data_IF_522302153141
#
_entry.id   IF_522302153141
#
_cell.length_a   1.000
_cell.length_b   1.000
_cell.length_c   1.000
_cell.angle_alpha   90.00
_cell.angle_beta   90.00
_cell.angle_gamma   90.00
#
_symmetry.space_group_name_H-M   'P 1'
#
loop_
_entity.id
_entity.type
_entity.pdbx_description
1 polymer ?
#
# COMPACT_ATOMS: atom_id res chain seq x y z
N UNK A 1 -5.41 -22.60 -25.19
CA UNK A 1 -3.42 -21.70 -25.50
C UNK A 1 -3.58 -20.86 -24.73
N UNK A 2 -4.93 -20.18 -23.82
CA UNK A 2 -4.51 -19.17 -23.64
C UNK A 2 -4.37 -18.63 -22.08
N UNK A 3 -4.21 -19.86 -21.22
CA UNK A 3 -3.86 -20.37 -19.51
C UNK A 3 -2.59 -20.82 -19.91
N UNK A 4 -1.92 -21.59 -20.78
CA UNK A 4 -0.68 -21.90 -20.51
C UNK A 4 0.66 -20.50 -20.39
N UNK A 5 -0.15 -19.53 -21.58
CA UNK A 5 0.81 -17.98 -21.68
C UNK A 5 0.85 -17.37 -20.64
N UNK A 6 -0.36 -17.56 -19.33
CA UNK A 6 -0.63 -16.88 -18.13
C UNK A 6 0.72 -17.39 -16.79
N UNK A 7 0.45 -18.73 -17.28
CA UNK A 7 1.87 -19.55 -16.04
C UNK A 7 2.94 -19.45 -16.30
N UNK A 8 3.31 -19.69 -18.14
CA UNK A 8 4.83 -18.92 -18.31
C UNK A 8 5.08 -17.74 -18.02
N UNK A 9 4.10 -16.89 -17.73
CA UNK A 9 4.15 -15.58 -17.26
C UNK A 9 4.80 -15.19 -16.22
N UNK A 10 4.05 -15.74 -15.16
CA UNK A 10 4.04 -16.10 -13.56
C UNK A 10 5.31 -16.82 -13.00
N UNK A 11 5.72 -18.09 -13.79
CA UNK A 11 6.81 -18.77 -13.51
C UNK A 11 8.60 -18.03 -14.18
N UNK A 12 8.04 -17.47 -15.22
CA UNK A 12 9.22 -16.21 -15.76
C UNK A 12 9.62 -15.17 -14.63
N UNK A 13 8.43 -14.44 -14.22
CA UNK A 13 8.78 -13.65 -12.91
C UNK A 13 8.79 -13.79 -11.61
N UNK A 14 8.82 -14.80 -11.21
CA UNK A 14 9.09 -15.72 -10.48
C UNK A 14 11.07 -16.10 -10.29
N UNK A 15 11.09 -16.94 -11.85
CA UNK A 15 12.06 -17.00 -11.78
C UNK A 15 13.24 -15.77 -11.52
N UNK A 16 12.82 -14.48 -12.69
CA UNK A 16 13.43 -13.38 -12.49
C UNK A 16 13.20 -12.65 -10.97
N UNK A 17 12.76 -12.86 -10.33
CA UNK A 17 12.72 -12.40 -8.88
C UNK A 17 13.83 -13.13 -7.82
N UNK A 18 13.72 -14.97 -8.08
CA UNK A 18 14.68 -15.42 -7.56
C UNK A 18 15.94 -15.08 -8.08
N UNK A 19 16.11 -15.09 -9.83
CA UNK A 19 17.36 -14.47 -9.83
C UNK A 19 18.06 -13.13 -9.84
N UNK A 20 17.36 -12.42 -8.95
CA UNK A 20 17.60 -11.11 -8.50
C UNK A 20 17.97 -11.03 -7.21
N UNK A 21 17.31 -11.91 -6.59
CA UNK A 21 17.72 -12.19 -5.25
C UNK A 21 19.06 -13.09 -4.64
N UNK A 22 19.15 -13.69 -5.78
CA UNK A 22 20.56 -14.95 -5.96
C UNK A 22 21.67 -13.88 -6.23
N UNK A 23 21.36 -12.59 -6.99
CA UNK A 23 22.90 -12.08 -7.44
C UNK A 23 22.84 -10.86 -6.65
N UNK A 24 22.05 -10.74 -5.72
CA UNK A 24 21.97 -9.69 -4.34
C UNK A 24 22.76 -9.95 -3.22
N UNK A 25 22.30 -11.57 -3.10
CA UNK A 25 23.18 -12.29 -2.25
C UNK A 25 24.64 -12.72 -2.36
N UNK A 26 24.68 -13.63 -3.56
CA UNK A 26 25.91 -13.53 -3.53
C UNK A 26 26.84 -13.19 -4.66
N UNK A 27 25.94 -12.21 -5.45
CA UNK A 27 26.76 -11.46 -6.64
C UNK A 27 27.48 -10.23 -5.95
N UNK A 28 26.76 -9.58 -5.30
CA UNK A 28 26.40 -7.75 -4.62
C UNK A 28 28.12 -7.69 -3.26
N UNK A 29 28.78 -6.59 -3.67
CA UNK A 29 29.61 -6.01 -2.67
C UNK A 29 29.13 -5.07 -1.67
N UNK A 30 27.80 -5.48 -1.10
CA UNK A 30 27.00 -4.64 -0.33
C UNK A 30 26.94 -6.02 1.41
N UNK A 31 26.94 -4.81 2.53
CA UNK A 31 27.05 -5.41 3.73
C UNK A 31 25.50 -6.26 4.13
N UNK A 32 25.68 -7.04 4.87
CA UNK A 32 24.60 -8.07 5.65
C UNK A 32 23.37 -7.69 5.25
N UNK A 33 23.12 -6.24 5.95
CA UNK A 33 21.67 -5.60 6.59
C UNK A 33 20.90 -5.28 5.32
N UNK A 34 21.32 -4.13 4.50
CA UNK A 34 20.80 -4.25 3.06
C UNK A 34 20.56 -5.61 2.08
N UNK A 35 21.55 -6.21 1.93
CA UNK A 35 21.26 -7.66 1.40
C UNK A 35 19.82 -8.72 1.96
N UNK A 36 19.59 -8.55 3.34
CA UNK A 36 18.54 -9.00 3.66
C UNK A 36 17.19 -8.11 3.71
N UNK A 37 16.94 -6.94 3.47
CA UNK A 37 16.19 -6.19 3.42
C UNK A 37 15.76 -6.56 1.97
N UNK A 38 16.53 -5.94 0.86
CA UNK A 38 16.26 -6.15 -0.71
C UNK A 38 15.59 -7.90 -0.77
N UNK A 39 16.31 -8.32 -0.22
CA UNK A 39 15.99 -9.76 -0.58
C UNK A 39 14.33 -10.20 0.61
N UNK A 40 14.35 -9.70 1.69
CA UNK A 40 13.05 -9.64 2.72
C UNK A 40 11.84 -8.55 1.65
N UNK A 41 12.46 -7.75 1.06
CA UNK A 41 10.94 -6.97 0.19
C UNK A 41 10.97 -7.71 -0.81
N UNK A 42 11.38 -8.26 -2.05
CA UNK A 42 11.41 -9.00 -2.66
C UNK A 42 10.59 -10.04 -2.74
N UNK A 43 10.73 -11.28 -1.60
CA UNK A 43 10.23 -12.41 -0.85
C UNK A 43 8.81 -11.91 -0.71
N UNK A 44 8.66 -11.22 0.05
CA UNK A 44 7.37 -10.12 0.28
C UNK A 44 6.44 -9.76 -1.02
N UNK A 45 6.84 -9.55 -1.89
CA UNK A 45 6.52 -9.12 -3.20
C UNK A 45 5.91 -10.33 -4.04
N UNK A 46 7.40 -11.44 -3.82
CA UNK A 46 6.49 -13.22 -4.25
C UNK A 46 5.10 -13.63 -3.80
N UNK A 47 5.12 -13.67 -2.54
CA UNK A 47 4.42 -13.82 -1.41
C UNK A 47 3.33 -13.39 -2.02
N UNK A 48 2.92 -11.86 -1.91
CA UNK A 48 1.66 -11.20 -2.58
C UNK A 48 1.22 -11.17 -3.56
N UNK A 49 2.30 -11.25 -4.79
CA UNK A 49 2.18 -12.59 -6.29
C UNK A 49 1.34 -13.47 -6.56
N UNK A 50 2.04 -14.36 -5.39
CA UNK A 50 1.52 -15.97 -5.36
C UNK A 50 -0.03 -15.85 -4.66
N UNK A 51 0.06 -14.75 -3.48
CA UNK A 51 -1.64 -15.03 -3.02
C UNK A 51 -2.30 -14.44 -3.70
N UNK A 52 -1.96 -13.43 -4.42
CA UNK A 52 -3.39 -12.70 -5.38
C UNK A 52 -3.21 -13.92 -6.28
N UNK A 53 -2.59 -14.37 -7.00
CA UNK A 53 -3.17 -15.69 -8.20
C UNK A 53 -3.14 -16.60 -7.59
N UNK A 54 -3.31 -17.19 -6.36
CA UNK A 54 -4.03 -18.24 -5.64
C UNK A 54 -5.36 -17.84 -5.27
N UNK A 55 -5.56 -16.40 -4.39
CA UNK A 55 -7.14 -15.82 -4.49
C UNK A 55 -7.85 -15.54 -6.09
N UNK A 56 -7.29 -15.33 -7.39
CA UNK A 56 -8.09 -15.84 -8.36
C UNK A 56 -8.53 -17.24 -8.23
N UNK A 57 -9.94 -17.18 -8.09
CA UNK A 57 -10.21 -18.25 -8.46
C UNK A 57 -10.77 -18.54 -10.02
N UNK A 58 -10.75 -19.45 -10.72
CA UNK A 58 -11.09 -19.49 -11.95
C UNK A 58 -12.34 -18.77 -12.02
N UNK A 59 -12.17 -17.74 -12.98
CA UNK A 59 -13.21 -16.91 -13.56
C UNK A 59 -14.78 -18.10 -14.47
N UNK A 60 -15.83 -17.96 -13.30
CA UNK A 60 -17.01 -18.84 -14.46
C UNK A 60 -17.29 -18.27 -15.49
N UNK A 61 -17.18 -18.76 -16.81
CA UNK A 61 -17.85 -18.46 -18.35
C UNK A 61 -18.56 -17.37 -18.14
N UNK A 62 -18.74 -16.29 -18.73
CA UNK A 62 -19.97 -15.29 -18.22
C UNK A 62 -21.07 -15.59 -18.39
N UNK A 63 -21.70 -15.39 -17.06
CA UNK A 63 -23.61 -15.03 -17.17
C UNK A 63 -23.96 -13.99 -15.81
N UNK A 64 -23.50 -13.12 -15.93
CA UNK A 64 -24.34 -12.43 -15.20
C UNK A 64 -24.32 -11.08 -15.77
N UNK A 65 -24.88 -10.69 -16.52
CA UNK A 65 -25.51 -9.38 -17.59
C UNK A 65 -26.38 -9.26 -16.08
N UNK A 66 -26.76 -8.18 -15.31
CA UNK A 66 -25.94 -6.50 -15.52
C UNK A 66 -25.84 -6.09 -14.16
N UNK A 67 -25.24 -4.84 -13.97
CA UNK A 67 -25.40 -3.62 -12.64
C UNK A 67 -24.47 -3.78 -11.70
N UNK A 68 -24.34 -4.77 -11.86
CA UNK A 68 -22.91 -5.04 -10.31
C UNK A 68 -21.28 -4.88 -10.83
N UNK A 69 -21.25 -4.81 -11.97
CA UNK A 69 -19.66 -4.71 -11.97
C UNK A 69 -19.35 -3.60 -12.21
N UNK A 70 -19.94 -2.39 -12.37
CA UNK A 70 -19.44 -1.19 -12.06
C UNK A 70 -19.79 -0.21 -11.19
N UNK A 71 -19.86 -0.66 -9.95
CA UNK A 71 -19.75 0.12 -8.41
C UNK A 71 -18.44 -0.16 -8.29
N UNK A 72 -17.50 -1.02 -8.31
CA UNK A 72 -16.68 -1.52 -7.84
C UNK A 72 -15.53 -0.97 -8.42
N UNK A 73 -15.16 -0.42 -9.74
CA UNK A 73 -14.20 0.86 -10.14
C UNK A 73 -13.54 1.63 -9.73
N UNK A 74 -14.23 2.16 -9.25
CA UNK A 74 -14.71 3.84 -8.62
C UNK A 74 -14.37 4.03 -7.17
N UNK A 75 -14.81 2.61 -6.28
CA UNK A 75 -14.30 2.39 -5.03
C UNK A 75 -12.70 1.93 -4.81
N UNK A 76 -12.30 0.99 -6.09
CA UNK A 76 -11.30 0.27 -6.11
C UNK A 76 -10.39 1.59 -6.83
N UNK A 77 -10.52 2.36 -7.72
CA UNK A 77 -9.61 3.79 -7.87
C UNK A 77 -9.82 4.40 -6.49
N UNK A 78 -10.60 4.75 -5.93
CA UNK A 78 -10.46 5.42 -4.57
C UNK A 78 -9.71 4.60 -3.19
N UNK A 79 -9.92 3.50 -3.11
CA UNK A 79 -8.92 2.55 -2.57
C UNK A 79 -7.08 2.68 -2.62
N UNK A 80 -6.96 2.64 -3.79
CA UNK A 80 -5.84 2.75 -4.93
C UNK A 80 -4.81 3.49 -4.94
N UNK A 81 -5.69 4.63 -4.77
CA UNK A 81 -5.45 6.13 -4.51
C UNK A 81 -5.23 6.09 -3.32
N UNK A 82 -6.02 6.19 -2.22
CA UNK A 82 -5.69 6.04 -0.73
C UNK A 82 -4.17 4.92 -0.31
N UNK A 83 -4.20 3.92 -0.82
CA UNK A 83 -2.56 2.90 -0.49
C UNK A 83 -1.70 3.43 -1.44
N UNK A 84 -1.81 4.47 -2.13
CA UNK A 84 -0.58 5.01 -2.72
C UNK A 84 -0.03 6.51 -1.76
N UNK A 85 -1.29 6.99 -1.16
CA UNK A 85 -0.81 7.90 -0.78
C UNK A 85 -0.45 7.62 0.89
N UNK A 86 -0.83 6.76 1.31
CA UNK A 86 -0.09 5.86 2.70
C UNK A 86 1.49 5.50 1.84
N UNK A 87 1.32 5.20 1.09
CA UNK A 87 3.14 4.63 0.85
C UNK A 87 3.94 6.01 0.81
N UNK A 88 3.18 6.58 -0.07
CA UNK A 88 4.11 8.05 0.28
C UNK A 88 4.23 8.16 1.52
N UNK A 89 3.73 8.96 2.11
CA UNK A 89 3.67 9.24 3.49
C UNK A 89 4.38 8.19 4.36
N UNK A 90 4.70 7.40 3.93
CA UNK A 90 5.15 6.16 5.22
C UNK A 90 6.95 6.17 4.09
N UNK A 91 6.91 6.02 3.11
CA UNK A 91 8.59 6.63 2.70
C UNK A 91 8.82 7.94 2.99
N UNK A 92 8.44 8.99 2.79
CA UNK A 92 8.47 10.57 3.71
C UNK A 92 8.68 9.62 4.97
N UNK A 93 8.15 9.10 6.08
CA UNK A 93 8.88 9.00 7.24
C UNK A 93 9.63 8.21 7.36
N UNK A 94 9.86 6.94 6.78
CA UNK A 94 11.32 5.85 6.90
C UNK A 94 12.45 7.34 6.40
N UNK A 95 11.89 8.19 5.30
CA UNK A 95 13.27 8.51 5.07
C UNK A 95 13.82 9.80 6.20
N UNK A 96 12.82 10.38 6.87
CA UNK A 96 13.05 11.55 7.79
C UNK A 96 13.27 10.68 9.03
N UNK A 97 13.04 9.55 9.12
CA UNK A 97 13.42 8.99 10.38
C UNK A 97 14.70 7.73 10.59
N UNK A 98 14.98 7.78 9.69
CA UNK A 98 16.60 7.00 8.92
C UNK A 98 17.50 8.05 8.95
N UNK A 99 18.42 8.02 9.99
CA UNK A 99 19.86 8.88 10.03
C UNK A 99 20.67 8.88 8.62
N UNK A 100 21.08 9.76 8.55
CA UNK A 100 22.03 9.91 7.09
C UNK A 100 23.42 8.89 7.05
N UNK A 101 23.36 8.46 6.32
CA UNK A 101 24.67 7.92 5.72
C UNK A 101 25.48 8.38 4.80
N UNK A 102 26.65 8.39 4.94
CA UNK A 102 27.69 9.35 4.37
C UNK A 102 27.66 9.29 2.90
N UNK A 103 27.34 8.18 2.13
CA UNK A 103 27.22 7.55 1.20
C UNK A 103 26.17 8.44 -0.27
N UNK A 104 25.18 9.29 0.56
CA UNK A 104 24.18 9.92 -0.48
C UNK A 104 23.27 8.73 -0.57
N UNK A 105 23.47 7.51 -0.43
CA UNK A 105 22.61 6.35 -1.62
C UNK A 105 21.18 6.62 -0.75
N UNK A 106 21.19 6.47 0.39
CA UNK A 106 19.35 6.65 1.11
C UNK A 106 18.54 7.77 0.44
N UNK A 107 19.27 9.04 0.29
CA UNK A 107 18.87 10.11 -0.16
C UNK A 107 18.32 9.30 -2.11
N UNK A 108 19.14 8.68 -2.57
CA UNK A 108 18.92 8.72 -4.06
C UNK A 108 17.84 7.42 -3.86
N UNK A 109 17.86 6.09 -3.53
CA UNK A 109 17.40 5.29 -3.19
C UNK A 109 15.74 6.04 -3.01
N UNK A 110 15.10 6.45 -1.81
CA UNK A 110 14.52 7.06 -1.61
C UNK A 110 13.43 8.20 -2.52
N UNK A 111 14.53 9.15 -2.92
CA UNK A 111 14.16 10.07 -3.66
C UNK A 111 13.35 9.99 -4.97
N UNK A 112 14.34 8.60 -5.70
CA UNK A 112 13.97 7.73 -7.05
C UNK A 112 12.54 7.33 -6.73
N UNK A 113 12.49 6.52 -5.57
CA UNK A 113 10.80 5.45 -4.99
C UNK A 113 10.30 6.51 -4.90
N UNK A 114 10.15 7.66 -4.48
CA UNK A 114 9.26 8.77 -4.16
C UNK A 114 8.92 9.46 -5.37
N UNK A 115 9.70 9.82 -6.16
CA UNK A 115 9.42 10.19 -7.47
C UNK A 115 8.48 9.28 -8.28
N UNK A 116 9.00 7.74 -8.64
CA UNK A 116 7.94 6.67 -9.26
C UNK A 116 6.35 6.98 -8.86
N UNK A 117 6.75 6.71 -7.11
CA UNK A 117 5.51 6.83 -6.83
C UNK A 117 4.45 7.80 -6.82
N UNK A 118 5.07 9.01 -6.88
CA UNK A 118 4.20 10.34 -7.16
C UNK A 118 3.80 10.73 -8.80
N UNK A 119 4.35 9.83 -9.63
CA UNK A 119 4.34 9.77 -10.67
C UNK A 119 3.02 8.78 -11.10
N UNK A 120 3.17 7.65 -10.55
CA UNK A 120 2.25 6.43 -10.64
C UNK A 120 0.57 6.98 -9.59
N UNK A 121 0.87 7.21 -8.93
CA UNK A 121 -0.04 8.03 -8.26
C UNK A 121 -0.58 9.38 -8.84
N UNK A 122 -0.02 10.18 -9.39
CA UNK A 122 -0.74 11.42 -10.53
C UNK A 122 -1.24 10.31 -11.43
N UNK A 123 -1.05 9.65 -12.22
CA UNK A 123 -1.32 8.97 -13.41
C UNK A 123 -2.55 8.22 -12.78
N UNK A 124 -2.91 7.44 -11.85
CA UNK A 124 -3.89 6.90 -10.90
C UNK A 124 -5.07 7.79 -10.84
N UNK A 125 -4.61 8.74 -10.05
CA UNK A 125 -5.26 10.20 -10.08
C UNK A 125 -6.36 10.79 -11.36
N UNK A 126 -5.66 10.98 -11.98
CA UNK A 126 -6.20 11.83 -13.73
C UNK A 126 -6.80 10.33 -14.40
N UNK A 127 -6.86 9.18 -14.34
CA UNK A 127 -7.24 8.06 -14.92
C UNK A 127 -9.16 8.56 -14.75
N UNK A 128 -9.69 8.80 -15.59
CA UNK A 128 -11.31 9.00 -15.40
C UNK A 128 -11.87 7.78 -15.52
N UNK A 129 -12.55 7.52 -14.60
CA UNK A 129 -13.60 5.87 -13.99
C UNK A 129 -14.88 6.76 -14.97
N UNK A 130 -15.67 5.76 -15.46
CA UNK A 130 -16.95 6.02 -16.20
C UNK A 130 -18.02 5.86 -15.12
N UNK A 131 -18.15 5.38 -13.75
CA UNK A 131 -18.78 5.47 -13.08
C UNK A 131 -19.27 6.75 -12.34
N UNK A 132 -20.59 7.19 -12.30
CA UNK A 132 -20.93 8.07 -11.23
C UNK A 132 -20.83 7.82 -9.72
N UNK A 133 -20.34 8.06 -8.40
CA UNK A 133 -20.65 7.71 -7.25
C UNK A 133 -22.04 7.83 -6.74
N UNK A 134 -22.58 6.78 -6.49
CA UNK A 134 -24.20 6.45 -6.46
C UNK A 134 -24.51 6.84 -4.49
N UNK A 135 -25.59 6.75 -4.05
CA UNK A 135 -25.80 6.98 -2.62
C UNK A 135 -24.65 5.44 -1.70
N UNK A 136 -25.03 4.90 -2.15
CA UNK A 136 -24.66 3.62 -0.87
C UNK A 136 -22.70 3.96 -1.14
N UNK A 137 -22.08 4.63 -2.39
CA UNK A 137 -21.06 5.00 -1.98
C UNK A 137 -20.28 5.58 -0.89
N UNK A 138 -21.30 6.66 -1.65
CA UNK A 138 -21.34 7.90 -0.18
C UNK A 138 -21.54 7.75 1.32
N UNK A 139 -22.44 6.91 1.61
CA UNK A 139 -23.01 6.45 2.49
C UNK A 139 -21.61 5.53 3.10
N UNK A 140 -21.21 4.36 2.80
CA UNK A 140 -20.02 3.26 3.17
C UNK A 140 -18.63 4.27 3.43
N UNK A 141 -18.48 5.30 2.20
CA UNK A 141 -17.47 6.51 2.58
C UNK A 141 -17.82 7.52 3.49
N UNK A 142 -18.75 8.19 4.18
CA UNK A 142 -19.01 8.23 5.12
C UNK A 142 -19.10 7.30 6.81
N UNK A 143 -19.46 6.51 6.51
CA UNK A 143 -19.26 5.41 7.87
C UNK A 143 -18.06 5.20 7.86
N UNK A 144 -17.52 4.74 7.12
CA UNK A 144 -15.87 4.77 7.25
C UNK A 144 -15.55 6.09 7.75
N UNK A 145 -15.54 7.29 7.46
CA UNK A 145 -14.41 8.50 7.47
C UNK A 145 -15.33 9.02 9.46
N UNK A 146 -16.08 8.63 9.89
CA UNK A 146 -17.33 8.52 11.13
C UNK A 146 -16.59 7.47 11.57
N UNK A 147 -16.17 6.32 11.28
CA UNK A 147 -16.04 5.05 12.02
C UNK A 147 -13.69 6.06 12.46
N UNK A 148 -13.48 6.34 11.58
CA UNK A 148 -11.95 7.08 12.22
C UNK A 148 -12.11 8.02 12.43
N UNK A 149 -13.08 8.88 12.48
CA UNK A 149 -12.68 10.07 13.27
C UNK A 149 -12.98 10.03 15.08
N UNK A 150 -13.90 8.87 15.01
CA UNK A 150 -13.91 8.09 16.50
C UNK A 150 -12.83 7.63 16.91
N UNK A 151 -12.22 6.61 16.40
CA UNK A 151 -10.71 5.66 16.66
C UNK A 151 -9.96 6.90 17.39
N UNK A 152 -9.42 8.06 15.94
CA UNK A 152 -8.25 9.03 16.44
C UNK A 152 -8.87 9.92 17.42
N UNK A 153 -10.25 10.23 18.05
CA UNK A 153 -10.64 10.79 18.79
C UNK A 153 -10.07 9.79 19.65
N UNK A 154 -10.50 8.76 20.25
CA UNK A 154 -10.20 7.46 21.56
C UNK A 154 -8.72 7.60 21.37
N UNK A 155 -7.68 7.73 19.91
CA UNK A 155 -6.46 7.84 20.43
C UNK A 155 -6.24 8.80 20.90
N UNK A 156 -6.54 10.37 20.31
CA UNK A 156 -5.99 11.34 21.13
C UNK A 156 -6.34 11.73 22.71
N UNK A 157 -7.22 10.97 23.06
CA UNK A 157 -7.74 10.72 24.64
C UNK A 157 -6.61 10.17 25.34
N UNK A 158 -6.45 8.95 25.18
CA UNK A 158 -5.27 8.11 25.50
C UNK A 158 -4.11 8.88 25.70
N UNK A 159 -3.53 9.07 24.22
CA UNK A 159 -2.58 10.07 24.42
C UNK A 159 -2.33 11.14 24.95
N UNK A 160 -3.44 12.18 25.58
CA UNK A 160 -3.52 13.29 26.53
C UNK A 160 -3.47 12.58 28.01
N UNK A 161 -4.29 11.71 27.83
CA UNK A 161 -4.14 10.79 29.43
C UNK A 161 -2.48 10.32 29.42
N UNK A 162 -1.77 9.77 28.63
CA UNK A 162 -0.33 8.96 28.85
C UNK A 162 0.35 10.74 28.64
N UNK A 163 0.72 11.74 28.22
CA UNK A 163 0.98 13.24 28.43
C UNK A 163 1.18 13.47 29.75
N UNK A 164 -0.19 13.46 30.10
CA UNK A 164 -0.72 13.79 31.71
C UNK A 164 -0.22 13.46 32.89
N UNK A 165 0.37 11.73 32.48
CA UNK A 165 1.22 11.18 33.25
C UNK A 165 2.60 10.52 32.89
N UNK A 166 3.18 11.43 31.88
CA UNK A 166 4.19 11.25 31.88
C UNK A 166 5.22 12.41 31.47
N UNK A 167 4.22 13.49 31.57
CA UNK A 167 4.52 15.12 31.58
C UNK A 167 5.03 15.06 30.59
N UNK A 168 6.08 15.14 29.72
CA UNK A 168 6.22 15.83 27.90
C UNK A 168 6.48 14.07 27.07
N UNK A 169 6.22 14.28 25.88
CA UNK A 169 6.12 13.20 25.08
C UNK A 169 6.81 13.81 23.44
N UNK A 170 8.11 13.87 23.48
CA UNK A 170 8.73 13.88 22.22
C UNK A 170 8.19 13.07 21.27
N UNK A 171 7.81 13.65 19.84
CA UNK A 171 7.47 12.68 18.88
C UNK A 171 8.61 13.18 17.58
N UNK A 172 9.09 12.85 16.77
CA UNK A 172 9.77 12.48 15.77
C UNK A 172 9.09 12.80 14.84
N UNK A 173 9.44 13.79 13.75
CA UNK A 173 8.60 13.77 12.26
C UNK A 173 8.50 12.47 11.57
N UNK A 174 9.94 12.10 11.46
CA UNK A 174 9.24 10.56 10.65
C UNK A 174 8.23 9.65 11.63
N UNK A 175 8.27 9.47 13.01
CA UNK A 175 7.24 9.14 13.45
C UNK A 175 5.21 9.34 12.96
N UNK A 176 5.65 10.40 12.80
CA UNK A 176 4.39 11.15 12.79
C UNK A 176 4.00 10.80 11.23
N UNK A 177 4.84 11.01 10.11
CA UNK A 177 4.47 10.52 8.80
C UNK A 177 4.05 8.62 8.76
N UNK A 178 4.46 8.18 9.85
CA UNK A 178 4.59 6.98 9.53
C UNK A 178 3.24 6.42 10.32
N UNK A 179 2.88 7.59 11.35
CA UNK A 179 1.48 7.41 11.85
C UNK A 179 0.63 7.63 10.77
N UNK A 180 0.57 8.99 9.54
CA UNK A 180 -0.62 9.26 9.03
C UNK A 180 -0.78 8.38 8.05
N UNK A 181 0.39 7.55 7.50
CA UNK A 181 0.47 6.75 6.58
C UNK A 181 -0.50 5.53 7.32
N UNK A 182 -0.12 5.20 8.59
CA UNK A 182 -1.04 3.65 9.07
C UNK A 182 -2.69 4.13 9.19
N UNK A 183 -2.78 5.38 10.02
CA UNK A 183 -4.20 5.97 9.62
C UNK A 183 -4.91 5.94 8.20
N UNK A 184 -4.35 6.13 7.16
CA UNK A 184 -4.66 6.22 5.89
C UNK A 184 -4.84 4.76 5.39
N UNK A 185 -3.77 3.76 5.81
CA UNK A 185 -4.26 2.52 5.43
C UNK A 185 -5.31 1.61 5.90
N UNK A 186 -5.65 1.97 7.69
CA UNK A 186 -6.75 1.72 8.19
C UNK A 186 -8.12 2.22 7.84
N UNK A 187 -8.02 3.60 7.31
CA UNK A 187 -9.19 3.88 6.41
C UNK A 187 -9.34 3.20 5.25
N UNK A 188 -8.36 2.61 4.43
CA UNK A 188 -8.76 2.26 3.16
C UNK A 188 -9.19 0.75 3.11
N UNK A 189 -8.65 0.24 4.44
CA UNK A 189 -9.08 -1.00 4.67
C UNK A 189 -10.20 -1.23 5.12
N UNK A 190 -11.10 -0.62 5.79
CA UNK A 190 -12.11 0.22 6.86
C UNK A 190 -13.31 0.34 5.91
N UNK A 191 -13.15 0.89 4.48
CA UNK A 191 -13.91 1.81 3.77
C UNK A 191 -13.86 -0.19 2.43
N UNK A 192 -12.99 -0.41 2.18
CA UNK A 192 -12.73 -1.96 1.46
C UNK A 192 -13.66 -2.44 2.05
N UNK A 193 -13.43 -2.88 3.25
CA UNK A 193 -14.35 -3.81 3.96
C UNK A 193 -15.97 -3.53 4.21
N UNK A 194 -16.14 -2.48 4.34
CA UNK A 194 -17.55 -1.87 3.84
C UNK A 194 -18.24 -1.70 2.67
N UNK A 195 -17.42 -1.30 1.81
CA UNK A 195 -17.63 -1.58 0.27
C UNK A 195 -17.87 -3.26 -0.26
N UNK A 196 -17.41 -4.02 0.47
CA UNK A 196 -17.65 -5.25 0.23
C UNK A 196 -18.68 -5.95 0.95
N UNK A 197 -19.22 -5.38 2.05
CA UNK A 197 -20.54 -6.05 2.45
C UNK A 197 -22.04 -5.79 1.73
N UNK A 198 -21.83 -4.37 1.70
CA UNK A 198 -23.20 -3.91 0.71
C UNK A 198 -23.37 -4.50 -0.53
#
# INVERSE_FOLDING_TARGET
MKNSQKTGGLIAMIAAALFIDFTVLFGSNLSWGPKLIIVGISVLGQIVAIWGWLHMKPWPPKSQKGKEKTIFDLSAKLYTMLLFAATIFYTVGIWVATPNVRSGIKEWILGVGLVIEAIVFGFFSLKNVKETPDERFYANLAKAASLMFVFILGALIILAVIIGYMGSLTLYMGQIFISIAALICIFAVVYLILERRG
#
